data_IF_788444735872
#
_entry.id   IF_788444735872
#
_cell.length_a   1.000
_cell.length_b   1.000
_cell.length_c   1.000
_cell.angle_alpha   90.00
_cell.angle_beta   90.00
_cell.angle_gamma   90.00
#
_symmetry.space_group_name_H-M   'P 1'
#
loop_
_entity.id
_entity.type
_entity.pdbx_description
1 polymer ?
#
# COMPACT_ATOMS: atom_id res chain seq x y z
N UNK A 1 9.45 -51.92 -52.43
CA UNK A 1 8.45 -53.07 -53.24
C UNK A 1 7.10 -51.90 -52.44
N UNK A 2 6.05 -51.49 -53.91
CA UNK A 2 4.73 -51.15 -53.59
C UNK A 2 4.10 -52.26 -53.48
N UNK A 3 3.71 -53.27 -52.93
CA UNK A 3 2.50 -54.22 -53.37
C UNK A 3 1.42 -53.43 -53.35
N UNK A 4 0.88 -53.90 -54.81
CA UNK A 4 -0.10 -53.59 -55.44
C UNK A 4 -1.76 -53.51 -55.12
N UNK A 5 -1.93 -53.35 -54.14
CA UNK A 5 -3.15 -54.00 -53.71
C UNK A 5 -4.33 -53.45 -53.91
N UNK A 6 -5.37 -54.17 -54.63
CA UNK A 6 -6.00 -53.41 -54.70
C UNK A 6 -7.44 -53.75 -53.87
N UNK A 7 -8.23 -52.99 -53.53
CA UNK A 7 -9.20 -53.12 -52.04
C UNK A 7 -10.66 -52.43 -53.03
N UNK A 8 -11.67 -53.45 -53.22
CA UNK A 8 -13.02 -52.28 -53.13
C UNK A 8 -13.37 -51.92 -51.75
N UNK A 9 -13.72 -50.75 -51.59
CA UNK A 9 -14.29 -49.78 -50.43
C UNK A 9 -15.81 -49.01 -50.95
N UNK A 10 -16.64 -49.23 -50.00
CA UNK A 10 -17.81 -47.92 -50.29
C UNK A 10 -17.24 -46.74 -49.79
N UNK A 11 -17.22 -45.31 -50.09
CA UNK A 11 -17.06 -44.24 -50.16
C UNK A 11 -17.83 -43.77 -49.40
N UNK A 12 -17.09 -43.10 -48.10
CA UNK A 12 -18.08 -42.46 -47.09
C UNK A 12 -19.05 -41.58 -47.35
N UNK A 13 -18.33 -40.69 -48.17
CA UNK A 13 -19.56 -39.59 -48.13
C UNK A 13 -20.33 -39.68 -49.66
N UNK A 14 -19.95 -40.21 -51.03
CA UNK A 14 -21.23 -40.96 -51.73
C UNK A 14 -21.56 -42.21 -51.55
N UNK A 15 -21.16 -43.20 -50.82
CA UNK A 15 -21.68 -44.35 -50.84
C UNK A 15 -21.33 -45.50 -52.19
N UNK A 16 -20.35 -44.71 -52.99
CA UNK A 16 -20.12 -45.40 -54.45
C UNK A 16 -19.02 -46.91 -54.06
N UNK A 17 -18.85 -47.61 -54.67
CA UNK A 17 -18.08 -48.59 -54.72
C UNK A 17 -16.56 -48.00 -55.53
N UNK A 18 -15.19 -48.43 -55.27
CA UNK A 18 -14.23 -47.62 -55.41
C UNK A 18 -13.29 -48.61 -55.27
N UNK A 19 -12.59 -48.88 -55.85
CA UNK A 19 -10.81 -49.48 -56.12
C UNK A 19 -10.03 -48.30 -55.27
N UNK A 20 -9.61 -49.02 -53.94
CA UNK A 20 -8.31 -48.18 -53.48
C UNK A 20 -7.40 -48.85 -53.22
N UNK A 21 -5.77 -48.28 -53.24
CA UNK A 21 -4.60 -48.64 -53.61
C UNK A 21 -3.73 -48.75 -51.80
N UNK A 22 -4.77 -48.13 -50.96
CA UNK A 22 -4.39 -48.07 -49.57
C UNK A 22 -5.44 -47.99 -48.83
N UNK A 23 -5.23 -48.93 -47.79
CA UNK A 23 -6.38 -49.40 -46.11
C UNK A 23 -6.25 -48.30 -45.74
N UNK A 24 -6.06 -46.73 -45.64
CA UNK A 24 -6.04 -45.49 -45.33
C UNK A 24 -7.19 -44.86 -46.76
N UNK A 25 -7.04 -45.08 -47.25
CA UNK A 25 -8.19 -44.40 -48.23
C UNK A 25 -9.87 -44.21 -47.86
N UNK A 26 -10.49 -43.42 -47.77
CA UNK A 26 -11.83 -43.55 -47.66
C UNK A 26 -12.97 -43.28 -48.08
N UNK A 27 -12.22 -42.13 -49.32
CA UNK A 27 -13.07 -41.42 -50.19
C UNK A 27 -12.59 -42.29 -51.48
N UNK A 28 -13.81 -41.88 -52.59
CA UNK A 28 -13.41 -42.28 -53.88
C UNK A 28 -12.52 -40.95 -55.11
N UNK A 29 -13.03 -39.94 -54.30
CA UNK A 29 -12.48 -39.01 -55.06
C UNK A 29 -11.65 -38.06 -54.29
N UNK A 30 -10.95 -36.72 -54.43
CA UNK A 30 -10.72 -35.83 -53.49
C UNK A 30 -11.85 -34.48 -53.80
N UNK A 31 -12.54 -34.74 -54.65
CA UNK A 31 -13.70 -34.32 -54.14
C UNK A 31 -14.54 -34.39 -53.22
N UNK A 32 -14.82 -35.89 -52.75
CA UNK A 32 -15.37 -36.32 -51.74
C UNK A 32 -14.78 -36.33 -50.51
N UNK A 33 -13.48 -35.94 -50.61
CA UNK A 33 -12.81 -36.15 -49.32
C UNK A 33 -13.07 -34.62 -48.83
N UNK A 34 -12.58 -33.56 -49.72
CA UNK A 34 -12.57 -32.16 -49.17
C UNK A 34 -14.66 -31.65 -48.76
N UNK A 35 -15.56 -32.57 -49.42
CA UNK A 35 -16.88 -32.21 -48.84
C UNK A 35 -16.94 -32.40 -47.31
N UNK A 36 -16.12 -33.98 -47.36
CA UNK A 36 -16.59 -34.22 -45.88
C UNK A 36 -15.83 -33.64 -44.73
N UNK A 37 -14.30 -33.24 -45.20
CA UNK A 37 -13.74 -32.02 -44.47
C UNK A 37 -14.51 -31.03 -44.10
N UNK A 38 -15.00 -30.22 -45.22
CA UNK A 38 -15.93 -29.10 -44.78
C UNK A 38 -17.13 -29.45 -43.60
N UNK A 39 -17.95 -30.67 -44.36
CA UNK A 39 -19.06 -30.67 -43.10
C UNK A 39 -18.23 -31.17 -41.79
N UNK A 40 -17.12 -31.95 -41.20
CA UNK A 40 -16.74 -32.17 -40.18
C UNK A 40 -16.62 -30.73 -39.68
N UNK A 41 -15.45 -29.98 -40.11
CA UNK A 41 -15.42 -28.71 -39.57
C UNK A 41 -16.08 -27.91 -39.44
N UNK A 42 -17.24 -27.76 -40.44
CA UNK A 42 -18.77 -26.81 -39.60
C UNK A 42 -19.13 -27.65 -38.54
N UNK A 43 -19.30 -28.82 -38.20
CA UNK A 43 -19.82 -29.58 -37.32
C UNK A 43 -18.82 -29.67 -35.83
N UNK A 44 -17.70 -29.22 -36.11
CA UNK A 44 -16.80 -28.81 -35.09
C UNK A 44 -17.01 -27.41 -34.51
N UNK A 45 -17.44 -26.49 -35.63
CA UNK A 45 -17.79 -25.31 -35.37
C UNK A 45 -19.04 -25.06 -34.23
N UNK A 46 -20.14 -25.91 -35.09
CA UNK A 46 -21.57 -25.88 -34.28
C UNK A 46 -21.28 -26.06 -32.83
N UNK A 47 -20.72 -27.34 -32.45
CA UNK A 47 -20.22 -28.14 -31.38
C UNK A 47 -19.72 -27.21 -30.15
N UNK A 48 -18.34 -26.54 -30.80
CA UNK A 48 -17.94 -25.55 -30.01
C UNK A 48 -18.86 -24.32 -29.66
N UNK A 49 -19.77 -23.88 -30.57
CA UNK A 49 -20.67 -22.79 -29.94
C UNK A 49 -21.44 -23.21 -29.13
N UNK A 50 -22.33 -24.18 -29.13
CA UNK A 50 -23.22 -25.15 -28.39
C UNK A 50 -22.63 -25.19 -26.69
N UNK A 51 -21.03 -25.62 -26.92
CA UNK A 51 -20.57 -25.40 -25.44
C UNK A 51 -20.30 -24.61 -24.56
N UNK A 52 -19.83 -23.45 -25.66
CA UNK A 52 -20.03 -22.04 -24.94
C UNK A 52 -21.00 -21.27 -24.23
N UNK A 53 -22.55 -21.60 -25.55
CA UNK A 53 -23.79 -21.27 -24.86
C UNK A 53 -24.30 -22.24 -23.64
N UNK A 54 -23.96 -23.49 -23.75
CA UNK A 54 -24.70 -23.74 -22.08
C UNK A 54 -24.06 -23.91 -20.89
N UNK A 55 -22.35 -23.66 -21.38
CA UNK A 55 -21.37 -22.72 -20.39
C UNK A 55 -22.21 -21.17 -19.82
N UNK A 56 -22.41 -20.92 -20.52
CA UNK A 56 -23.04 -19.71 -20.45
C UNK A 56 -24.68 -19.67 -19.63
N UNK A 57 -25.56 -20.62 -20.01
CA UNK A 57 -26.27 -20.82 -19.63
C UNK A 57 -26.68 -21.50 -17.97
N UNK A 58 -25.92 -22.50 -17.89
CA UNK A 58 -25.41 -23.08 -16.28
C UNK A 58 -24.96 -22.58 -15.38
N UNK A 59 -24.12 -20.78 -15.81
CA UNK A 59 -23.81 -19.73 -14.92
C UNK A 59 -25.33 -18.86 -14.69
N UNK A 60 -26.39 -18.99 -15.58
CA UNK A 60 -27.35 -18.01 -15.34
C UNK A 60 -28.77 -18.79 -14.51
N UNK A 61 -28.72 -19.89 -14.17
CA UNK A 61 -29.09 -20.49 -13.40
C UNK A 61 -28.98 -20.24 -12.21
N UNK A 62 -29.13 -18.64 -11.68
CA UNK A 62 -28.64 -18.60 -10.26
C UNK A 62 -30.37 -18.23 -9.33
N UNK A 63 -30.65 -19.45 -9.07
CA UNK A 63 -31.74 -19.74 -8.36
C UNK A 63 -31.93 -18.58 -7.41
N UNK A 64 -32.87 -17.56 -7.33
CA UNK A 64 -33.18 -17.36 -5.89
C UNK A 64 -32.51 -18.05 -4.43
N UNK A 65 -31.29 -16.83 -4.34
CA UNK A 65 -30.62 -17.19 -2.83
C UNK A 65 -30.89 -16.35 -2.19
N UNK A 66 -31.53 -16.93 -1.36
CA UNK A 66 -31.90 -16.12 -0.09
C UNK A 66 -31.03 -15.59 0.72
N UNK A 67 -29.62 -16.45 0.76
CA UNK A 67 -28.79 -16.26 1.58
C UNK A 67 -27.67 -16.52 0.71
N UNK A 68 -26.05 -15.43 1.02
CA UNK A 68 -25.32 -15.31 0.47
C UNK A 68 -24.08 -15.51 1.11
N UNK A 69 -22.46 -15.77 0.70
CA UNK A 69 -20.96 -15.74 1.38
C UNK A 69 -20.77 -14.47 0.88
N UNK A 70 -19.79 -13.82 1.58
CA UNK A 70 -19.17 -12.55 1.59
C UNK A 70 -18.67 -12.03 -0.18
N UNK A 71 -18.19 -12.96 -0.01
CA UNK A 71 -18.02 -13.10 -1.57
C UNK A 71 -19.24 -12.95 -2.66
N UNK A 72 -19.85 -13.64 -2.45
CA UNK A 72 -21.32 -14.09 -3.59
C UNK A 72 -22.28 -12.32 -3.14
N UNK A 73 -22.21 -11.84 -1.79
CA UNK A 73 -23.09 -10.38 -1.61
C UNK A 73 -22.19 -9.36 -2.09
N UNK A 74 -21.18 -9.54 -2.16
CA UNK A 74 -20.23 -8.33 -2.77
C UNK A 74 -20.63 -7.79 -4.08
N UNK A 75 -20.11 -9.33 -5.02
CA UNK A 75 -20.88 -9.74 -6.40
C UNK A 75 -21.82 -8.87 -6.30
N UNK A 76 -23.04 -9.73 -5.48
CA UNK A 76 -24.57 -8.65 -5.63
C UNK A 76 -24.82 -7.66 -5.89
N UNK A 77 -24.01 -6.59 -4.81
CA UNK A 77 -23.71 -5.24 -4.69
C UNK A 77 -23.26 -4.52 -5.81
N UNK A 78 -21.87 -5.23 -6.02
CA UNK A 78 -21.35 -5.17 -7.23
C UNK A 78 -19.98 -3.95 -6.56
N UNK A 79 -19.74 -4.72 -5.57
CA UNK A 79 -18.17 -3.78 -4.63
C UNK A 79 -17.23 -5.00 -4.42
N UNK A 80 -15.66 -4.17 -4.22
CA UNK A 80 -14.99 -5.41 -3.90
C UNK A 80 -15.15 -6.14 -2.53
N UNK A 81 -14.47 -7.22 -2.33
CA UNK A 81 -14.60 -8.16 -1.27
C UNK A 81 -13.76 -7.67 -0.30
N UNK A 82 -12.92 -7.01 -0.41
CA UNK A 82 -12.31 -5.82 0.50
C UNK A 82 -13.15 -4.92 1.29
N UNK A 83 -13.98 -4.14 0.66
CA UNK A 83 -14.78 -3.07 1.04
C UNK A 83 -15.96 -3.92 1.44
N UNK A 84 -16.44 -5.24 1.55
CA UNK A 84 -17.26 -6.03 2.28
C UNK A 84 -17.23 -6.44 3.26
N UNK A 85 -15.97 -6.85 3.56
CA UNK A 85 -15.25 -6.78 5.11
C UNK A 85 -15.25 -5.95 6.08
N UNK A 86 -14.80 -5.01 5.61
CA UNK A 86 -14.86 -3.53 6.12
C UNK A 86 -16.31 -3.09 6.35
N UNK A 87 -17.30 -3.40 6.01
CA UNK A 87 -18.57 -3.58 6.69
C UNK A 87 -19.55 -4.53 7.63
N UNK A 88 -18.51 -5.29 7.10
CA UNK A 88 -18.85 -6.43 8.45
C UNK A 88 -18.38 -6.19 9.68
N UNK A 89 -17.25 -5.86 9.36
CA UNK A 89 -16.65 -5.24 10.93
C UNK A 89 -16.85 -3.94 11.29
N UNK A 90 -17.54 -3.11 10.61
CA UNK A 90 -18.11 -1.97 11.20
C UNK A 90 -19.38 -1.71 11.37
N UNK A 91 -20.16 -3.49 11.41
CA UNK A 91 -21.41 -4.08 11.47
C UNK A 91 -22.85 -3.45 11.08
N UNK A 92 -22.39 -2.50 9.83
CA UNK A 92 -23.23 -1.87 8.78
C UNK A 92 -24.52 -3.29 8.17
N UNK A 93 -23.65 -3.98 7.94
CA UNK A 93 -24.58 -4.99 7.81
C UNK A 93 -24.43 -5.96 8.33
N UNK A 94 -25.75 -6.61 8.70
CA UNK A 94 -26.09 -7.96 9.17
C UNK A 94 -25.31 -9.05 8.84
N UNK A 95 -24.62 -9.93 9.74
CA UNK A 95 -24.30 -11.10 9.33
C UNK A 95 -24.40 -12.12 10.14
N UNK A 96 -24.09 -13.27 9.97
CA UNK A 96 -23.88 -14.22 11.03
C UNK A 96 -22.78 -15.34 10.62
N UNK A 97 -21.79 -15.31 11.34
CA UNK A 97 -20.04 -16.40 11.63
C UNK A 97 -20.69 -17.55 12.04
N UNK A 98 -20.61 -18.41 11.08
CA UNK A 98 -20.45 -19.83 11.70
C UNK A 98 -19.38 -19.83 11.65
N UNK A 99 -18.85 -21.51 12.07
CA UNK A 99 -17.69 -22.06 12.69
C UNK A 99 -16.03 -21.49 10.86
N UNK A 100 -17.12 -22.13 10.00
CA UNK A 100 -16.14 -21.58 9.05
C UNK A 100 -16.25 -20.61 7.98
N UNK A 101 -17.38 -20.91 7.93
CA UNK A 101 -18.67 -19.05 7.10
C UNK A 101 -18.78 -18.47 7.66
N UNK A 102 -19.07 -17.54 6.63
CA UNK A 102 -20.49 -16.10 7.26
C UNK A 102 -21.63 -16.48 5.93
N UNK A 103 -22.56 -16.35 6.78
CA UNK A 103 -23.94 -15.87 5.81
C UNK A 103 -25.01 -14.40 5.84
N UNK A 104 -24.84 -14.39 4.99
CA UNK A 104 -25.81 -13.07 5.18
C UNK A 104 -26.82 -13.32 4.47
N UNK A 105 -28.09 -12.69 4.65
CA UNK A 105 -29.03 -12.59 4.32
C UNK A 105 -29.56 -11.57 3.11
N UNK A 106 -30.46 -11.81 2.25
CA UNK A 106 -30.65 -10.47 1.08
C UNK A 106 -31.21 -9.38 1.65
N UNK A 107 -32.26 -9.79 2.54
CA UNK A 107 -33.01 -9.01 3.10
C UNK A 107 -31.73 -8.07 4.30
N UNK A 108 -30.85 -8.58 4.82
CA UNK A 108 -30.18 -7.37 5.52
C UNK A 108 -29.09 -6.51 4.39
N UNK A 109 -29.23 -7.25 3.46
CA UNK A 109 -28.33 -6.04 2.41
C UNK A 109 -29.11 -5.41 1.95
N UNK A 110 -30.30 -5.68 1.48
CA UNK A 110 -31.43 -4.54 1.35
C UNK A 110 -31.52 -3.49 2.45
N UNK A 111 -31.58 -4.01 3.62
CA UNK A 111 -32.12 -3.12 4.57
C UNK A 111 -30.93 -1.53 4.61
N UNK A 112 -28.99 -2.04 3.63
CA UNK A 112 -28.48 -1.13 4.20
C UNK A 112 -29.01 0.41 3.37
N UNK A 113 -29.89 -0.36 2.21
CA UNK A 113 -30.62 0.58 1.40
C UNK A 113 -31.42 1.39 1.62
N UNK A 114 -32.33 1.16 2.67
CA UNK A 114 -33.78 1.44 3.50
C UNK A 114 -33.08 1.91 4.65
N UNK A 115 -32.24 1.99 5.67
CA UNK A 115 -31.80 2.72 6.30
C UNK A 115 -30.51 3.86 5.83
N UNK A 116 -30.07 3.60 4.41
CA UNK A 116 -29.04 4.76 3.82
C UNK A 116 -29.12 6.11 4.75
N UNK A 117 -28.20 6.65 5.32
CA UNK A 117 -27.50 8.34 5.73
C UNK A 117 -27.73 8.43 4.24
N UNK A 118 -28.35 10.17 4.47
CA UNK A 118 -28.17 11.08 3.12
C UNK A 118 -26.57 10.72 2.58
N UNK A 119 -26.18 10.80 1.12
CA UNK A 119 -25.09 11.17 0.70
C UNK A 119 -24.56 12.68 1.32
N UNK A 120 -23.24 12.33 1.60
CA UNK A 120 -22.28 13.67 1.85
C UNK A 120 -21.39 13.59 0.81
N UNK A 121 -21.09 14.37 0.64
CA UNK A 121 -19.97 14.58 -0.43
C UNK A 121 -18.94 14.66 0.31
N UNK A 122 -17.56 13.90 -0.39
CA UNK A 122 -16.61 13.94 0.42
C UNK A 122 -15.91 15.05 -0.23
N UNK A 123 -15.72 16.39 0.67
CA UNK A 123 -15.34 17.56 0.13
C UNK A 123 -13.91 18.10 0.56
N UNK A 124 -13.20 18.04 -0.63
CA UNK A 124 -11.49 18.15 -0.23
C UNK A 124 -11.23 18.83 1.22
N UNK A 125 -10.59 18.43 1.79
CA UNK A 125 -9.91 18.76 3.22
C UNK A 125 -9.39 20.63 3.12
N UNK A 126 -10.01 21.57 3.66
CA UNK A 126 -10.15 23.32 2.78
C UNK A 126 -8.32 23.18 4.16
N UNK A 127 -7.62 23.33 3.21
CA UNK A 127 -6.25 23.62 3.46
C UNK A 127 -6.42 24.84 4.45
N UNK A 128 -5.81 24.92 5.47
CA UNK A 128 -5.75 26.24 6.50
C UNK A 128 -4.83 27.44 5.78
N UNK A 129 -5.68 28.63 6.00
CA UNK A 129 -4.49 29.35 5.28
C UNK A 129 -3.59 29.97 6.09
N UNK A 130 -2.42 29.96 5.84
CA UNK A 130 -1.15 30.45 6.55
C UNK A 130 -1.06 31.95 6.66
N UNK A 131 -1.46 32.55 8.01
CA UNK A 131 -1.73 33.92 7.71
C UNK A 131 -0.52 34.55 8.54
N UNK A 132 0.14 33.90 9.34
CA UNK A 132 1.51 34.00 10.05
C UNK A 132 2.74 33.62 9.83
N UNK A 133 3.65 34.60 8.89
CA UNK A 133 5.15 34.49 8.89
C UNK A 133 5.95 34.83 9.88
N UNK A 134 7.34 34.54 9.63
CA UNK A 134 8.82 35.28 10.20
C UNK A 134 9.38 35.85 8.70
N UNK A 135 9.97 37.01 9.27
CA UNK A 135 11.14 37.26 8.50
C UNK A 135 12.42 36.28 8.35
N UNK A 136 13.57 36.45 7.93
CA UNK A 136 14.50 35.57 7.69
C UNK A 136 15.37 36.24 9.09
N UNK A 137 15.77 36.96 9.43
CA UNK A 137 16.25 38.06 10.67
C UNK A 137 15.46 37.58 11.99
N UNK A 138 14.01 37.50 11.99
CA UNK A 138 13.51 37.28 13.32
C UNK A 138 13.64 35.94 13.89
N UNK A 139 14.15 35.05 12.35
CA UNK A 139 14.03 33.38 12.74
C UNK A 139 15.58 33.65 12.95
N UNK A 140 16.74 34.30 12.74
CA UNK A 140 17.89 34.13 13.15
C UNK A 140 17.90 35.16 14.68
N UNK A 141 17.31 35.99 15.04
CA UNK A 141 16.97 36.47 16.67
C UNK A 141 16.47 35.40 17.56
N UNK A 142 16.21 34.81 17.04
CA UNK A 142 14.75 33.96 17.89
C UNK A 142 16.03 32.41 17.84
N UNK A 143 16.14 32.17 16.77
CA UNK A 143 16.72 30.68 16.63
C UNK A 143 18.35 30.66 17.37
N UNK A 144 19.05 31.90 17.15
CA UNK A 144 20.61 32.08 16.66
C UNK A 144 20.80 31.50 15.61
N UNK A 145 20.43 31.05 14.43
CA UNK A 145 20.89 30.50 13.29
C UNK A 145 21.09 31.41 12.06
N UNK A 146 22.03 31.06 11.63
CA UNK A 146 22.90 31.34 10.19
C UNK A 146 21.15 31.18 8.81
N UNK A 147 21.45 32.86 8.44
CA UNK A 147 20.66 32.77 7.55
C UNK A 147 20.71 31.59 6.09
N UNK A 148 21.75 31.45 6.31
CA UNK A 148 22.23 30.44 4.69
C UNK A 148 21.57 28.74 5.51
N UNK A 149 21.15 28.68 6.90
CA UNK A 149 21.07 27.60 7.05
C UNK A 149 19.84 27.57 7.04
N UNK A 150 18.69 29.00 7.50
CA UNK A 150 17.44 28.96 7.41
C UNK A 150 16.71 28.60 5.87
N UNK A 151 17.13 29.03 5.01
CA UNK A 151 17.12 28.66 3.53
C UNK A 151 17.20 27.49 3.34
N UNK A 152 18.50 26.84 3.66
CA UNK A 152 18.16 25.02 3.61
C UNK A 152 17.38 24.06 4.11
N UNK A 153 17.02 24.54 6.17
CA UNK A 153 15.95 24.12 6.06
C UNK A 153 14.61 24.70 5.59
N UNK A 154 14.37 25.30 4.81
CA UNK A 154 13.02 25.64 4.52
C UNK A 154 12.71 24.58 3.26
N UNK A 155 13.87 24.28 2.74
CA UNK A 155 14.15 23.43 0.92
C UNK A 155 14.20 21.80 1.95
N UNK A 156 14.62 21.58 2.56
CA UNK A 156 14.68 20.01 2.89
C UNK A 156 13.17 19.76 3.97
N UNK A 157 12.66 21.10 4.69
CA UNK A 157 11.42 20.32 5.21
C UNK A 157 9.63 20.69 4.32
N UNK A 158 10.19 21.31 3.03
CA UNK A 158 8.92 21.84 2.38
C UNK A 158 8.39 22.94 2.95
N UNK A 159 8.97 23.75 3.60
CA UNK A 159 8.35 25.12 3.98
C UNK A 159 8.34 26.10 3.38
N UNK A 160 6.76 26.62 3.16
CA UNK A 160 6.54 27.55 2.00
C UNK A 160 7.00 28.87 2.28
N UNK A 161 7.96 29.27 1.43
CA UNK A 161 8.66 31.09 1.62
C UNK A 161 7.81 31.44 0.31
N UNK A 162 7.86 33.20 0.73
CA UNK A 162 7.00 33.74 0.43
C UNK A 162 8.07 35.01 0.33
N UNK A 163 8.42 35.78 -0.78
CA UNK A 163 9.09 36.42 -1.51
C UNK A 163 8.52 38.21 -1.44
N UNK A 164 8.42 39.16 -1.07
CA UNK A 164 7.95 40.46 -0.91
C UNK A 164 8.94 41.42 -0.19
N UNK A 165 9.02 42.49 -1.26
CA UNK A 165 9.73 43.67 -1.37
C UNK A 165 11.40 43.67 -0.44
N UNK A 166 11.93 42.63 -1.40
CA UNK A 166 13.62 42.50 -1.02
C UNK A 166 13.78 40.91 0.24
N UNK A 167 12.59 41.03 1.28
CA UNK A 167 12.88 40.27 2.25
C UNK A 167 12.25 38.95 2.16
N UNK A 168 12.55 37.52 2.50
CA UNK A 168 11.89 36.32 2.78
C UNK A 168 10.77 36.15 3.52
N UNK A 169 9.66 35.56 3.93
CA UNK A 169 9.28 35.52 4.51
C UNK A 169 8.98 33.71 4.58
N UNK A 170 8.89 33.14 5.90
CA UNK A 170 8.90 31.80 6.30
C UNK A 170 7.64 31.43 7.22
N UNK A 171 6.77 30.20 6.88
CA UNK A 171 5.73 30.15 7.89
C UNK A 171 5.88 29.72 9.20
N UNK A 172 5.40 30.77 10.66
CA UNK A 172 6.16 30.39 11.81
C UNK A 172 5.51 29.20 12.22
N UNK A 173 4.53 28.82 12.09
CA UNK A 173 3.88 27.25 12.34
C UNK A 173 5.18 26.25 12.26
N UNK A 174 5.20 26.47 11.08
CA UNK A 174 6.39 25.19 10.13
C UNK A 174 7.75 25.41 10.79
N UNK A 175 8.19 26.76 11.50
CA UNK A 175 9.51 27.08 11.74
C UNK A 175 9.78 26.67 12.92
N UNK A 176 8.85 27.09 13.86
CA UNK A 176 8.51 26.44 15.39
C UNK A 176 8.35 25.09 15.67
N UNK A 177 7.83 24.29 14.99
CA UNK A 177 7.79 22.94 14.69
C UNK A 177 8.58 21.97 14.44
N UNK A 178 9.55 22.71 13.51
CA UNK A 178 10.68 22.67 12.95
C UNK A 178 11.36 22.31 14.29
N UNK A 179 11.95 23.46 15.00
CA UNK A 179 12.62 23.85 16.21
C UNK A 179 12.37 22.89 17.76
N UNK A 180 11.08 22.92 17.53
CA UNK A 180 10.14 22.65 18.85
C UNK A 180 10.59 20.81 18.26
N UNK A 181 10.77 19.82 17.26
CA UNK A 181 11.46 18.77 17.32
C UNK A 181 13.15 18.39 17.81
N UNK A 182 13.76 20.00 17.46
CA UNK A 182 15.30 19.93 17.49
C UNK A 182 15.55 20.35 18.95
N UNK A 183 14.71 20.77 19.60
CA UNK A 183 14.80 21.01 21.05
C UNK A 183 15.47 20.08 22.16
N UNK A 184 16.28 20.66 22.88
CA UNK A 184 16.59 19.49 24.09
C UNK A 184 15.67 19.89 25.64
N UNK A 185 15.81 18.42 26.06
CA UNK A 185 14.69 18.36 26.96
C UNK A 185 15.01 19.54 28.00
N UNK A 186 14.06 19.69 28.58
CA UNK A 186 14.08 21.22 29.33
C UNK A 186 14.99 20.46 30.58
N UNK A 187 14.84 19.10 30.94
CA UNK A 187 15.19 18.73 31.97
C UNK A 187 17.50 18.66 32.22
N UNK A 188 17.80 19.09 31.08
CA UNK A 188 19.33 18.97 30.86
C UNK A 188 19.59 20.29 30.99
N UNK A 189 19.83 20.73 32.40
CA UNK A 189 20.15 22.12 33.09
C UNK A 189 22.09 22.24 32.88
N UNK A 190 22.75 21.15 33.11
CA UNK A 190 24.42 21.12 32.67
C UNK A 190 24.88 21.06 31.54
N UNK A 191 25.64 21.34 31.40
CA UNK A 191 26.86 20.60 30.01
C UNK A 191 27.99 20.69 30.37
N UNK A 192 28.84 19.74 29.60
CA UNK A 192 30.39 19.89 30.15
C UNK A 192 30.28 20.52 28.06
N UNK A 193 32.03 21.21 28.54
CA UNK A 193 32.46 22.11 26.90
C UNK A 193 33.27 20.39 26.63
N UNK A 194 33.82 20.42 25.12
CA UNK A 194 34.65 19.11 25.10
C UNK A 194 36.18 19.71 25.70
N UNK A 195 36.44 20.38 26.39
CA UNK A 195 37.78 20.67 27.17
C UNK A 195 37.38 20.36 28.35
N UNK A 196 36.28 20.76 28.93
CA UNK A 196 36.28 19.89 30.26
C UNK A 196 35.92 18.59 30.10
N UNK A 197 35.27 17.77 29.11
CA UNK A 197 35.62 16.14 28.95
C UNK A 197 37.56 15.50 28.95
N UNK A 198 37.98 16.49 28.27
CA UNK A 198 39.75 16.15 28.02
C UNK A 198 40.24 16.39 29.56
N UNK A 199 39.80 17.41 30.43
CA UNK A 199 40.71 17.89 31.49
C UNK A 199 39.95 16.61 32.43
N UNK A 200 39.18 16.57 32.62
CA UNK A 200 38.30 15.26 33.53
C UNK A 200 38.51 13.81 33.75
N UNK A 201 38.49 13.50 32.25
CA UNK A 201 38.46 12.14 31.79
C UNK A 201 38.91 11.94 31.26
N UNK A 202 40.57 12.87 31.42
CA UNK A 202 41.47 12.36 30.41
C UNK A 202 41.49 11.28 28.86
N UNK A 203 40.50 12.29 28.35
CA UNK A 203 40.26 11.79 26.76
C UNK A 203 40.52 12.42 25.61
N UNK A 204 40.77 11.75 24.73
CA UNK A 204 41.27 12.47 22.92
C UNK A 204 40.03 12.94 22.52
N UNK A 205 40.26 13.96 21.99
CA UNK A 205 38.89 14.96 20.76
C UNK A 205 38.56 13.48 19.97
N UNK A 206 39.03 12.92 19.46
CA UNK A 206 38.57 11.87 18.68
C UNK A 206 37.96 10.36 19.61
N UNK A 207 38.15 10.68 21.10
CA UNK A 207 37.98 9.39 21.08
C UNK A 207 36.43 10.02 22.36
N UNK A 208 36.15 10.96 22.75
CA UNK A 208 35.08 11.84 23.22
C UNK A 208 34.24 12.16 21.90
N UNK A 209 34.12 12.41 20.53
CA UNK A 209 33.11 12.48 19.41
C UNK A 209 33.01 10.71 18.92
N UNK A 210 33.53 9.51 19.19
CA UNK A 210 33.07 8.31 19.48
C UNK A 210 32.27 8.14 20.34
N UNK A 211 32.65 8.40 21.64
CA UNK A 211 32.07 8.01 22.92
C UNK A 211 30.57 8.92 22.82
N UNK A 212 30.46 9.82 22.45
CA UNK A 212 28.75 10.69 22.56
C UNK A 212 28.06 10.16 21.08
N UNK A 213 29.05 9.48 19.87
CA UNK A 213 28.16 9.17 19.08
C UNK A 213 27.52 7.32 19.67
N UNK A 214 28.35 7.03 20.13
CA UNK A 214 28.23 5.26 20.62
C UNK A 214 27.00 5.33 21.66
N UNK A 215 26.91 6.64 22.71
CA UNK A 215 26.34 6.69 23.79
C UNK A 215 24.77 7.70 23.06
N UNK A 216 24.83 8.14 21.62
CA UNK A 216 23.12 8.68 21.63
C UNK A 216 23.55 10.06 22.50
N UNK A 217 24.70 10.87 23.14
CA UNK A 217 24.35 11.81 24.14
C UNK A 217 24.31 12.96 23.68
N UNK A 218 22.67 13.59 23.69
CA UNK A 218 22.32 15.13 23.21
C UNK A 218 23.40 15.94 23.23
N UNK A 219 23.47 16.87 22.46
CA UNK A 219 24.58 17.80 22.02
C UNK A 219 23.81 19.39 21.35
N UNK A 220 24.12 20.54 22.04
CA UNK A 220 24.34 21.94 21.71
C UNK A 220 25.11 22.64 21.40
N UNK A 221 25.00 22.81 20.51
CA UNK A 221 25.92 23.73 19.66
C UNK A 221 25.70 25.49 19.98
N UNK A 222 26.65 26.06 20.45
CA UNK A 222 26.52 27.55 20.76
C UNK A 222 27.80 27.69 19.96
N UNK A 223 27.32 28.86 18.73
CA UNK A 223 28.71 29.51 18.07
C UNK A 223 29.49 28.41 17.58
N UNK A 224 30.87 28.06 17.38
CA UNK A 224 31.78 27.55 16.51
C UNK A 224 31.93 26.54 17.86
N UNK A 225 31.52 26.59 19.57
CA UNK A 225 32.05 25.60 20.62
C UNK A 225 31.02 24.55 20.56
N UNK A 226 30.48 23.14 20.91
CA UNK A 226 29.97 22.17 21.11
C UNK A 226 29.93 21.01 22.51
N UNK A 227 28.53 22.10 22.99
CA UNK A 227 28.77 21.16 24.84
C UNK A 227 27.72 19.84 24.55
N UNK A 228 27.55 19.14 25.38
CA UNK A 228 27.24 17.95 25.98
C UNK A 228 26.86 17.70 27.39
N UNK A 229 25.19 17.31 27.11
CA UNK A 229 24.79 16.56 28.65
C UNK A 229 25.60 16.01 29.81
N UNK A 230 25.73 16.54 30.41
CA UNK A 230 26.40 16.15 31.98
C UNK A 230 26.02 15.28 32.67
N UNK A 231 25.01 15.34 32.74
CA UNK A 231 23.69 14.00 33.11
C UNK A 231 24.21 12.76 32.59
N UNK A 232 24.20 13.08 31.37
CA UNK A 232 24.10 11.52 30.29
C UNK A 232 25.91 10.64 29.94
N UNK A 233 26.79 12.31 30.15
CA UNK A 233 28.35 11.98 30.09
C UNK A 233 28.56 11.28 31.39
N UNK A 234 28.19 11.27 32.58
CA UNK A 234 28.29 10.87 33.97
C UNK A 234 27.61 9.56 33.63
N UNK A 235 26.25 9.26 33.79
CA UNK A 235 26.00 7.95 34.00
C UNK A 235 26.94 6.77 32.83
N UNK A 236 26.93 7.79 31.43
CA UNK A 236 27.78 6.66 30.55
C UNK A 236 29.06 6.63 31.10
N UNK A 237 29.47 7.59 31.96
CA UNK A 237 30.88 6.79 32.49
C UNK A 237 30.85 6.44 33.91
N UNK A 238 29.48 6.05 34.43
CA UNK A 238 29.28 4.95 35.80
C UNK A 238 29.21 5.83 36.97
N UNK A 239 29.23 7.18 37.29
CA UNK A 239 29.50 8.43 38.15
C UNK A 239 28.30 8.32 38.80
N UNK A 240 27.00 8.22 37.77
CA UNK A 240 26.01 8.37 38.16
C UNK A 240 24.79 7.29 37.90
N UNK A 241 24.03 6.76 38.72
CA UNK A 241 23.43 5.38 38.53
C UNK A 241 22.29 5.77 37.45
N UNK A 242 22.00 4.93 36.54
CA UNK A 242 21.02 5.41 35.44
C UNK A 242 19.87 5.06 36.11
N UNK A 243 19.00 6.08 35.70
CA UNK A 243 17.19 6.73 36.28
C UNK A 243 16.16 4.93 35.81
N UNK A 244 15.88 4.49 36.66
CA UNK A 244 14.85 3.25 36.29
C UNK A 244 14.09 3.56 35.35
N UNK A 245 13.78 2.91 34.50
CA UNK A 245 12.82 2.62 33.00
C UNK A 245 11.45 2.54 33.62
N UNK A 246 10.83 4.20 33.37
CA UNK A 246 9.77 4.38 34.24
C UNK A 246 8.53 2.75 33.64
N UNK A 247 7.91 1.95 33.94
CA UNK A 247 7.28 1.04 33.52
C UNK A 247 5.85 1.65 33.53
N UNK A 248 5.13 1.93 32.88
CA UNK A 248 3.60 2.11 32.38
C UNK A 248 3.29 0.82 32.72
N UNK A 249 2.58 1.00 33.35
CA UNK A 249 1.18 -0.36 34.10
C UNK A 249 0.16 -0.03 33.31
N UNK A 250 -0.30 -0.86 32.71
CA UNK A 250 -1.56 -0.44 31.45
C UNK A 250 -2.34 -1.23 32.27
N UNK A 251 -3.50 -0.81 33.07
CA UNK A 251 -4.54 -0.50 33.25
C UNK A 251 -5.43 -1.39 32.52
N UNK A 252 -6.14 -2.67 32.63
CA UNK A 252 -6.56 -3.11 31.86
C UNK A 252 -8.12 -2.75 31.12
#
# INVERSE_FOLDING_TARGET
MASNINIQKKCEWCGKLFIAHKISTRYCSRRCANLAYKVKTRQKRISEFQTMINQQIEKKDCIDKDFFTPSEAAKYIGISRTTFYRYLETNLIKSVQLKRKTIIRKRDIEALFDNASPYKKHLPRAKQSITDFYTTAEVKEKYGVKDSRIFHIAKEHNISRTFHCGKTYCSKKHIDDYFAKKAHDPEIKEWYSTQDMQEKFSMTLTAIYSFVSKNAIPKKKVGIMVYYSKKHVDIAKGLIAPEEPKYYTFQP
#
